data_IF_195879243780
#
_entry.id   IF_195879243780
#
_cell.length_a   1.000
_cell.length_b   1.000
_cell.length_c   1.000
_cell.angle_alpha   90.00
_cell.angle_beta   90.00
_cell.angle_gamma   90.00
#
_symmetry.space_group_name_H-M   'P 1'
#
loop_
_entity.id
_entity.type
_entity.pdbx_description
1 polymer ?
#
# COMPACT_ATOMS: atom_id res chain seq x y z
N UNK A 1 -4.40 0.04 11.58
CA UNK A 1 -3.35 -1.08 10.89
C UNK A 1 -4.18 -2.07 9.54
N UNK A 2 -3.91 -1.60 8.45
CA UNK A 2 -4.42 -2.28 7.42
C UNK A 2 -3.92 -3.90 7.58
N UNK A 3 -4.80 -4.32 6.76
CA UNK A 3 -4.77 -6.20 6.62
C UNK A 3 -3.39 -6.53 5.85
N UNK A 4 -2.91 -7.79 6.02
CA UNK A 4 -2.04 -8.32 5.00
C UNK A 4 -2.53 -8.39 3.51
N UNK A 5 -3.36 -8.01 2.67
CA UNK A 5 -3.88 -7.81 1.54
C UNK A 5 -3.44 -6.45 1.24
N UNK A 6 -3.84 -5.37 2.16
CA UNK A 6 -3.73 -4.24 1.95
C UNK A 6 -2.13 -3.69 1.92
N UNK A 7 -1.06 -4.51 2.94
CA UNK A 7 0.05 -4.23 3.04
C UNK A 7 0.47 -4.60 1.43
N UNK A 8 0.67 -6.29 1.06
CA UNK A 8 0.54 -6.33 0.11
C UNK A 8 0.58 -5.47 -1.40
N UNK A 9 -0.72 -5.01 -1.52
CA UNK A 9 -0.99 -4.04 -2.22
C UNK A 9 -0.18 -2.44 -1.82
N UNK A 10 -0.09 -2.33 -0.95
CA UNK A 10 1.36 -1.24 -0.89
C UNK A 10 2.33 -1.51 -1.39
N UNK A 11 2.92 -2.63 -1.53
CA UNK A 11 4.26 -3.00 -1.91
C UNK A 11 4.00 -3.56 -3.54
N UNK A 12 2.94 -3.51 -3.78
CA UNK A 12 2.93 -4.02 -5.51
C UNK A 12 3.04 -2.44 -5.63
N UNK A 13 2.51 -1.64 -5.55
CA UNK A 13 1.80 -0.28 -5.92
C UNK A 13 3.82 0.48 -5.81
N UNK A 14 4.18 0.26 -4.47
CA UNK A 14 5.73 0.54 -4.50
C UNK A 14 6.41 0.03 -5.55
N UNK A 15 6.73 -1.63 -6.02
CA UNK A 15 7.22 -2.08 -6.89
C UNK A 15 6.94 -1.94 -8.38
N UNK A 16 6.14 -1.10 -8.27
CA UNK A 16 5.26 -0.47 -9.77
C UNK A 16 4.72 -1.64 -10.72
N UNK A 17 4.12 -2.99 -9.98
CA UNK A 17 3.54 -4.23 -10.19
C UNK A 17 1.87 -3.76 -10.24
N UNK A 18 1.38 -4.44 -11.51
CA UNK A 18 0.14 -4.03 -11.58
C UNK A 18 -1.20 -4.78 -11.21
N UNK A 19 -2.55 -3.61 -10.53
CA UNK A 19 -3.23 -4.60 -10.08
C UNK A 19 -4.38 -4.13 -9.88
N UNK A 20 -4.95 -3.78 -11.12
CA UNK A 20 -6.36 -3.38 -12.30
C UNK A 20 -7.62 -4.29 -11.32
N UNK A 21 -7.21 -5.39 -10.62
CA UNK A 21 -8.52 -6.53 -10.52
C UNK A 21 -8.43 -6.14 -8.91
N UNK A 22 -7.90 -4.96 -8.27
CA UNK A 22 -7.94 -4.53 -6.93
C UNK A 22 -8.30 -3.06 -7.34
N UNK A 23 -8.72 -2.38 -7.64
CA UNK A 23 -9.03 -1.47 -7.68
C UNK A 23 -9.47 -0.29 -6.80
N UNK A 24 -10.74 -1.20 -6.00
CA UNK A 24 -11.64 -0.69 -4.99
C UNK A 24 -10.70 -0.65 -3.89
N UNK A 25 -9.58 -1.62 -3.86
CA UNK A 25 -9.13 -1.52 -2.83
C UNK A 25 -7.72 -0.46 -2.79
N UNK A 26 -7.22 -0.70 -3.44
CA UNK A 26 -6.38 0.80 -3.72
C UNK A 26 -6.96 2.39 -3.56
N UNK A 27 -8.53 2.84 -4.49
CA UNK A 27 -9.35 3.87 -4.39
C UNK A 27 -9.50 4.10 -2.70
N UNK A 28 -9.25 2.96 -1.64
CA UNK A 28 -9.32 3.07 -0.05
C UNK A 28 -8.37 3.42 0.30
N UNK A 29 -7.64 2.73 0.41
CA UNK A 29 -5.87 3.13 0.45
C UNK A 29 -5.65 4.90 -0.08
N UNK A 30 -6.45 5.20 -1.12
CA UNK A 30 -6.17 6.79 -1.56
C UNK A 30 -6.94 7.21 -0.44
N UNK A 31 -8.35 6.87 -0.23
CA UNK A 31 -9.06 7.72 0.39
C UNK A 31 -8.43 8.06 1.80
N UNK A 32 -8.11 6.78 2.73
CA UNK A 32 -7.21 6.83 3.60
C UNK A 32 -5.94 7.31 4.08
N UNK A 33 -5.02 8.03 2.95
CA UNK A 33 -4.30 8.50 2.97
C UNK A 33 -2.86 7.98 2.75
N UNK A 34 -2.79 6.53 2.31
CA UNK A 34 -1.71 5.54 2.60
C UNK A 34 -1.36 6.05 0.62
N UNK A 35 -2.12 6.30 -0.19
CA UNK A 35 -1.84 6.18 -1.58
C UNK A 35 -1.51 7.65 -1.90
N UNK A 36 -1.19 7.55 -2.61
CA UNK A 36 -1.09 9.33 -3.77
C UNK A 36 -1.65 8.76 -4.69
N UNK A 37 -2.48 9.21 -5.61
CA UNK A 37 -2.97 9.43 -6.77
C UNK A 37 -2.33 10.70 -7.61
N UNK A 38 -2.06 10.24 -8.20
CA UNK A 38 -1.29 12.05 -9.44
C UNK A 38 -2.09 11.43 -11.13
N UNK A 39 -2.97 11.83 -11.31
CA UNK A 39 -3.38 11.58 -12.67
C UNK A 39 -3.78 9.59 -12.50
N UNK A 40 -2.98 8.97 -13.44
CA UNK A 40 -2.66 7.86 -13.59
C UNK A 40 -1.82 6.77 -12.73
N UNK A 41 -0.69 8.25 -12.08
CA UNK A 41 0.50 7.37 -11.31
C UNK A 41 -0.23 6.71 -9.55
N UNK A 42 -0.04 5.96 -9.15
CA UNK A 42 0.04 5.75 -7.58
C UNK A 42 1.31 5.25 -7.09
N UNK A 43 2.03 6.45 -6.11
CA UNK A 43 2.70 6.09 -4.47
C UNK A 43 2.22 6.49 -3.64
N UNK A 44 3.07 5.28 -2.67
CA UNK A 44 3.24 5.68 -1.38
C UNK A 44 3.18 6.88 -0.72
N UNK A 45 2.47 7.08 0.27
CA UNK A 45 2.59 8.30 0.79
C UNK A 45 3.66 7.92 2.28
N UNK A 46 4.54 8.83 3.03
CA UNK A 46 4.80 8.61 4.30
C UNK A 46 4.02 7.47 5.28
N UNK A 47 2.86 7.70 5.23
CA UNK A 47 2.21 6.72 5.88
C UNK A 47 1.68 5.43 5.43
N UNK A 48 1.98 5.35 3.93
CA UNK A 48 2.00 4.08 3.47
C UNK A 48 3.23 3.05 3.56
N UNK A 49 4.08 3.78 3.47
CA UNK A 49 5.31 3.44 3.99
C UNK A 49 5.78 2.83 5.14
N UNK A 50 5.66 3.67 6.14
CA UNK A 50 5.94 3.34 7.37
C UNK A 50 4.58 2.14 8.07
N UNK A 51 3.60 1.81 7.27
CA UNK A 51 2.67 0.76 7.56
C UNK A 51 3.63 -0.81 6.63
N UNK A 52 3.93 -0.42 5.73
CA UNK A 52 4.89 -1.73 4.66
C UNK A 52 5.57 -1.54 5.49
N UNK A 53 6.83 -1.10 6.56
CA UNK A 53 8.21 -1.27 7.52
C UNK A 53 7.43 -1.83 8.58
N UNK A 54 6.39 -1.06 9.18
CA UNK A 54 5.99 -1.56 10.50
C UNK A 54 5.25 -3.42 10.45
N UNK A 55 4.72 -4.17 9.04
CA UNK A 55 4.16 -5.41 8.41
C UNK A 55 5.56 -6.13 8.57
N UNK A 56 6.13 -5.31 8.01
CA UNK A 56 7.70 -6.36 7.54
C UNK A 56 8.65 -6.20 9.25
N UNK A 57 9.02 -5.31 10.15
CA UNK A 57 9.10 -5.92 11.01
C UNK A 57 8.38 -6.98 12.03
N UNK A 58 7.09 -6.64 11.99
CA UNK A 58 6.68 -8.03 12.87
C UNK A 58 6.22 -9.26 12.27
N UNK A 59 6.52 -9.33 10.49
CA UNK A 59 6.82 -10.86 10.09
C UNK A 59 8.24 -11.36 10.47
N UNK A 60 9.33 -10.56 10.68
CA UNK A 60 10.61 -10.92 11.02
C UNK A 60 10.92 -11.02 12.51
N UNK A 61 9.97 -10.99 13.51
CA UNK A 61 9.83 -10.76 14.57
C UNK A 61 10.47 -12.50 15.52
N UNK A 62 11.35 -12.33 16.13
CA UNK A 62 12.08 -13.69 16.89
C UNK A 62 11.36 -14.79 17.45
#
# INVERSE_FOLDING_TARGET
>A
MLKDEQIALLKDISASIAFDERQAAVDELVMEGYVLKDGDLYELTSKGEMEVEAHAALQNAP
#
